data_IF_145679626712
#
_entry.id   IF_145679626712
#
_cell.length_a   1.000
_cell.length_b   1.000
_cell.length_c   1.000
_cell.angle_alpha   90.00
_cell.angle_beta   90.00
_cell.angle_gamma   90.00
#
_symmetry.space_group_name_H-M   'P 1'
#
loop_
_entity.id
_entity.type
_entity.pdbx_description
1 polymer ?
#
# COMPACT_ATOMS: atom_id res chain seq x y z
N UNK A 1 -19.98 6.93 3.01
CA UNK A 1 -19.44 7.96 1.79
C UNK A 1 -18.65 6.73 1.00
N UNK A 2 -18.90 6.45 0.06
CA UNK A 2 -18.59 5.26 -1.01
C UNK A 2 -16.87 5.55 -1.03
N UNK A 3 -16.39 4.79 -1.41
CA UNK A 3 -14.94 4.74 -2.29
C UNK A 3 -15.10 5.24 -3.76
N UNK A 4 -14.75 6.22 -4.50
CA UNK A 4 -14.90 6.72 -5.67
C UNK A 4 -14.49 5.25 -6.54
N UNK A 5 -15.24 6.03 -7.66
CA UNK A 5 -15.16 4.95 -8.54
C UNK A 5 -13.22 5.07 -9.26
N UNK A 6 -12.51 6.58 -9.21
CA UNK A 6 -11.59 6.91 -9.32
C UNK A 6 -10.78 6.25 -8.68
N UNK A 7 -10.79 5.98 -7.48
CA UNK A 7 -9.84 5.00 -6.65
C UNK A 7 -9.99 3.83 -6.42
N UNK A 8 -11.25 3.33 -7.07
CA UNK A 8 -11.31 1.89 -7.91
C UNK A 8 -10.57 1.18 -8.42
N UNK A 9 -10.41 2.32 -9.68
CA UNK A 9 -9.87 2.12 -11.10
C UNK A 9 -8.10 2.08 -10.62
N UNK A 10 -7.98 2.98 -10.14
CA UNK A 10 -6.42 2.96 -9.58
C UNK A 10 -5.74 2.47 -8.72
N UNK A 11 -6.49 1.63 -8.08
CA UNK A 11 -6.39 -0.11 -7.32
C UNK A 11 -6.30 -0.80 -7.60
N UNK A 12 -7.25 -0.71 -8.65
CA UNK A 12 -6.35 -2.24 -10.04
C UNK A 12 -5.99 -2.39 -10.62
N UNK A 13 -5.93 -1.01 -11.47
CA UNK A 13 -4.51 -0.78 -12.48
C UNK A 13 -2.85 -1.25 -11.26
N UNK A 14 -3.00 -0.48 -9.86
CA UNK A 14 -1.92 -0.95 -9.02
C UNK A 14 -1.98 -2.25 -8.64
N UNK A 15 -3.05 -2.95 -8.70
CA UNK A 15 -2.97 -4.39 -7.87
C UNK A 15 -2.50 -5.45 -9.00
N UNK A 16 -2.71 -5.13 -10.11
CA UNK A 16 -1.69 -5.51 -11.43
C UNK A 16 -0.61 -5.45 -11.45
N UNK A 17 0.77 -4.59 -10.95
CA UNK A 17 2.08 -4.55 -10.72
C UNK A 17 2.55 -5.67 -9.50
N UNK A 18 1.51 -6.57 -8.71
CA UNK A 18 1.95 -7.81 -8.00
C UNK A 18 2.29 -8.97 -8.91
N UNK A 19 1.64 -9.03 -10.45
CA UNK A 19 2.31 -10.41 -11.11
C UNK A 19 3.54 -10.14 -11.80
N UNK A 20 4.18 -8.63 -11.70
CA UNK A 20 5.38 -7.97 -11.85
C UNK A 20 6.85 -8.19 -10.80
N UNK A 21 6.11 -8.10 -9.66
CA UNK A 21 6.77 -7.88 -8.27
C UNK A 21 6.34 -8.25 -7.38
N UNK A 22 7.03 -9.67 -7.04
CA UNK A 22 6.31 -11.16 -6.20
C UNK A 22 6.75 -10.82 -5.32
N UNK A 23 8.30 -9.88 -4.73
CA UNK A 23 8.66 -10.41 -3.63
C UNK A 23 7.98 -9.64 -2.62
N UNK A 24 7.91 -9.92 -1.52
CA UNK A 24 7.18 -10.03 0.11
C UNK A 24 7.48 -8.61 0.01
N UNK A 25 8.46 -7.57 -0.04
CA UNK A 25 8.19 -6.12 0.19
C UNK A 25 7.24 -5.30 -0.47
N UNK A 26 7.52 -5.83 -2.11
CA UNK A 26 6.99 -5.07 -2.89
C UNK A 26 5.01 -5.34 -2.84
N UNK A 27 4.97 -6.77 -3.09
CA UNK A 27 3.18 -7.02 -2.43
C UNK A 27 3.11 -6.31 -1.35
N UNK A 28 3.37 -6.22 -0.53
CA UNK A 28 2.86 -5.90 0.84
C UNK A 28 2.79 -4.28 0.71
N UNK A 29 3.91 -3.80 0.24
CA UNK A 29 3.77 -2.39 -0.06
C UNK A 29 2.06 -2.21 -1.27
N UNK A 30 2.16 -2.82 -2.33
CA UNK A 30 1.60 -2.37 -2.94
C UNK A 30 0.21 -2.58 -2.01
N UNK A 31 -0.46 -3.68 -0.88
CA UNK A 31 -1.72 -3.93 -0.59
C UNK A 31 -1.46 -3.08 0.60
N UNK A 32 -0.84 -1.87 0.94
CA UNK A 32 -0.64 -1.30 2.44
C UNK A 32 -0.85 0.14 1.54
N UNK A 33 -0.46 0.78 0.00
CA UNK A 33 -0.64 1.61 -0.95
C UNK A 33 -2.26 1.86 -0.72
N UNK A 34 -2.91 0.21 -1.63
CA UNK A 34 -4.32 0.75 -2.18
C UNK A 34 -5.27 0.71 -1.08
N UNK A 35 -5.16 0.00 0.32
CA UNK A 35 -5.57 0.25 1.18
C UNK A 35 -5.58 1.56 1.62
N UNK A 36 -4.35 2.47 1.94
CA UNK A 36 -3.98 3.95 2.24
C UNK A 36 -4.75 4.49 1.28
N UNK A 37 -5.59 4.67 0.33
CA UNK A 37 -6.29 5.30 -0.39
C UNK A 37 -7.48 4.97 -0.92
N UNK A 38 -8.11 3.55 -0.27
CA UNK A 38 -9.27 3.58 -0.04
C UNK A 38 -9.75 4.84 1.28
N UNK A 39 -8.90 4.20 2.66
CA UNK A 39 -8.82 5.09 3.75
C UNK A 39 -9.10 6.23 2.97
N UNK A 40 -8.39 7.13 2.45
CA UNK A 40 -7.94 8.22 2.17
C UNK A 40 -9.17 9.22 1.51
N UNK A 41 -9.77 8.00 0.44
CA UNK A 41 -11.32 8.35 -0.24
C UNK A 41 -12.87 8.79 0.76
N UNK A 42 -12.33 7.82 1.81
CA UNK A 42 -13.41 7.72 2.77
C UNK A 42 -13.12 8.68 3.72
N UNK A 43 -12.21 9.21 4.29
CA UNK A 43 -12.14 9.66 5.34
C UNK A 43 -11.71 11.32 4.88
N UNK A 44 -10.71 11.65 4.00
CA UNK A 44 -10.60 13.09 4.40
C UNK A 44 -11.03 13.64 2.79
N UNK A 45 -11.45 14.99 2.75
CA UNK A 45 -11.95 15.76 1.64
C UNK A 45 -11.06 15.94 0.33
N UNK A 46 -11.44 15.80 -0.91
CA UNK A 46 -10.65 15.93 -1.79
C UNK A 46 -9.33 16.61 -2.20
N UNK A 47 -9.24 17.46 -0.85
CA UNK A 47 -8.16 18.54 -1.49
C UNK A 47 -6.75 17.84 -0.78
N UNK A 48 -6.76 17.03 0.85
CA UNK A 48 -6.30 17.02 1.62
C UNK A 48 -6.01 15.29 0.80
N UNK A 49 -7.19 14.26 -0.16
CA UNK A 49 -6.13 13.75 -0.91
C UNK A 49 -5.22 13.70 -1.69
N UNK A 50 -5.67 14.81 -2.32
CA UNK A 50 -4.70 15.00 -3.80
C UNK A 50 -3.19 16.18 -2.80
N UNK A 51 -3.20 15.91 -2.00
CA UNK A 51 -1.61 16.70 -1.33
C UNK A 51 -0.75 15.56 -0.40
N UNK A 52 -1.17 14.05 -0.53
CA UNK A 52 -0.69 13.17 0.05
C UNK A 52 0.17 12.36 -1.16
N UNK A 53 1.41 12.07 -1.09
CA UNK A 53 2.25 11.67 -2.59
C UNK A 53 2.84 10.33 -1.74
N UNK A 54 2.98 9.73 -3.12
CA UNK A 54 3.69 8.31 -3.18
C UNK A 54 4.74 7.85 -2.16
N UNK A 55 5.23 9.12 -1.84
CA UNK A 55 6.74 8.65 -1.10
C UNK A 55 6.30 8.89 0.42
N UNK A 56 5.29 10.04 0.85
CA UNK A 56 4.62 10.27 2.34
C UNK A 56 4.64 8.56 2.85
N UNK A 57 3.19 7.94 1.68
CA UNK A 57 2.74 6.60 1.91
C UNK A 57 4.05 5.44 2.02
N UNK A 58 4.88 5.51 1.43
CA UNK A 58 6.48 4.47 1.17
C UNK A 58 6.69 5.02 2.74
N UNK A 59 6.83 6.25 3.72
CA UNK A 59 7.71 6.28 4.32
C UNK A 59 7.02 6.25 5.53
N UNK A 60 5.32 5.95 5.47
CA UNK A 60 4.26 5.32 6.98
C UNK A 60 4.71 3.95 6.67
N UNK A 61 4.57 3.53 5.61
CA UNK A 61 5.00 1.78 5.39
C UNK A 61 6.19 1.35 6.49
N UNK A 62 7.20 2.09 5.77
CA UNK A 62 8.45 1.66 6.61
C UNK A 62 8.82 1.66 7.84
N UNK A 63 8.04 3.00 8.40
CA UNK A 63 7.43 3.11 9.59
C UNK A 63 7.06 2.07 10.66
N UNK A 64 5.72 1.77 9.54
CA UNK A 64 5.18 0.67 10.24
C UNK A 64 5.61 -0.98 10.48
N UNK A 65 6.41 -1.25 9.50
CA UNK A 65 7.46 -2.23 9.88
C UNK A 65 8.63 -2.25 10.81
N UNK A 66 8.71 -1.09 10.51
CA UNK A 66 10.31 -0.84 11.85
C UNK A 66 9.14 -0.90 12.70
N UNK A 67 8.43 0.03 13.31
CA UNK A 67 7.95 -0.33 14.72
C UNK A 67 6.76 -1.69 15.05
N UNK A 68 6.71 -2.65 13.76
CA UNK A 68 5.87 -3.94 14.10
C UNK A 68 4.55 -3.59 14.87
N UNK A 69 4.32 -2.43 14.18
CA UNK A 69 2.91 -2.14 14.36
C UNK A 69 2.31 -0.84 13.99
N UNK A 70 0.97 -0.89 12.80
CA UNK A 70 0.45 0.06 12.48
C UNK A 70 0.13 1.18 12.85
N UNK A 71 0.24 2.93 12.20
CA UNK A 71 0.74 4.24 12.39
C UNK A 71 -1.11 4.09 13.20
N UNK A 72 -0.86 5.19 14.21
CA UNK A 72 -2.73 5.21 14.48
C UNK A 72 -3.27 5.78 13.02
N UNK A 73 -2.73 6.56 12.15
CA UNK A 73 -3.73 7.23 10.87
C UNK A 73 -3.49 5.41 10.36
N UNK A 74 -3.08 4.98 9.97
CA UNK A 74 -3.22 3.21 9.62
C UNK A 74 -4.74 2.81 9.87
N UNK A 75 -4.13 2.39 11.34
CA UNK A 75 -5.37 2.30 12.16
C UNK A 75 -6.78 2.67 12.08
N UNK A 76 -6.60 4.29 12.06
CA UNK A 76 -8.10 4.63 11.71
C UNK A 76 -8.20 4.87 10.58
N UNK A 77 -7.49 4.65 9.50
CA UNK A 77 -8.07 3.93 7.57
C UNK A 77 -8.45 2.82 7.72
N UNK A 78 -8.23 1.84 8.61
CA UNK A 78 -8.56 0.38 8.50
C UNK A 78 -9.68 0.47 9.41
N UNK A 79 -9.94 0.90 10.55
CA UNK A 79 -11.17 1.22 11.18
C UNK A 79 -12.25 1.85 11.00
N UNK A 80 -12.39 2.79 9.70
CA UNK A 80 -13.31 3.60 9.17
C UNK A 80 -13.70 3.79 8.02
N UNK A 81 -12.69 2.73 7.12
CA UNK A 81 -13.44 2.13 6.34
C UNK A 81 -14.70 1.44 5.95
N UNK A 82 -14.95 1.24 7.56
CA UNK A 82 -16.34 0.89 8.37
C UNK A 82 -17.50 1.59 8.38
N UNK A 83 -18.50 1.51 7.19
CA UNK A 83 -20.32 1.81 7.90
C UNK A 83 -20.58 1.91 6.71
N UNK A 84 -21.78 1.28 6.25
CA UNK A 84 -22.54 0.30 7.15
C UNK A 84 -22.72 -1.21 5.95
N UNK A 85 -22.24 -2.02 6.18
CA UNK A 85 -22.77 -3.17 5.21
C UNK A 85 -22.85 -4.70 6.21
N UNK A 86 -23.17 -5.00 6.58
CA UNK A 86 -23.38 -6.02 7.80
C UNK A 86 -23.16 -7.15 7.24
N UNK A 87 -22.35 -7.17 6.41
CA UNK A 87 -22.33 -8.66 5.34
C UNK A 87 -20.65 -8.83 5.41
N UNK A 88 -19.87 -7.30 4.85
CA UNK A 88 -18.34 -8.16 4.90
C UNK A 88 -16.91 -7.91 5.88
N UNK A 89 -17.77 -7.38 7.19
CA UNK A 89 -16.94 -7.52 8.00
C UNK A 89 -16.05 -8.49 8.57
N UNK A 90 -16.26 -10.15 8.24
CA UNK A 90 -15.23 -10.97 8.34
C UNK A 90 -14.15 -10.98 7.35
N UNK A 91 -13.54 -10.55 6.09
CA UNK A 91 -13.45 -10.09 5.09
C UNK A 91 -12.24 -8.86 5.66
N UNK A 92 -12.59 -7.98 6.21
CA UNK A 92 -11.85 -6.74 6.76
C UNK A 92 -10.99 -6.86 7.94
N UNK A 93 -11.72 -7.99 8.85
CA UNK A 93 -11.35 -8.16 10.27
C UNK A 93 -9.77 -8.94 9.75
N UNK A 94 -9.81 -9.44 8.76
CA UNK A 94 -8.80 -10.50 8.15
C UNK A 94 -7.78 -10.14 7.58
N UNK A 95 -8.06 -9.03 6.76
CA UNK A 95 -7.09 -7.97 5.86
C UNK A 95 -6.44 -7.65 7.02
N UNK A 96 -6.96 -6.87 8.60
CA UNK A 96 -6.57 -6.42 9.37
C UNK A 96 -5.30 -6.82 9.93
N UNK A 97 -5.52 -8.33 10.60
CA UNK A 97 -5.05 -8.94 11.28
C UNK A 97 -4.33 -9.70 10.32
N UNK A 98 -4.29 -10.31 8.95
CA UNK A 98 -3.52 -10.28 7.91
C UNK A 98 -2.15 -9.48 7.99
N UNK A 99 -2.51 -8.53 7.50
CA UNK A 99 -1.13 -6.98 7.58
C UNK A 99 -0.71 -6.46 8.58
N UNK A 100 -1.07 -6.86 9.74
CA UNK A 100 -0.65 -6.99 11.28
C UNK A 100 0.02 -7.82 11.53
N UNK A 101 0.08 -9.08 10.92
CA UNK A 101 0.76 -10.56 11.20
C UNK A 101 2.18 -9.96 10.38
N UNK A 102 1.53 -9.57 9.32
CA UNK A 102 2.19 -9.17 8.26
C UNK A 102 3.50 -8.27 8.64
N UNK A 103 3.21 -7.26 9.14
CA UNK A 103 3.91 -6.41 9.56
C UNK A 103 4.95 -6.53 10.94
N UNK A 104 4.59 -7.95 11.27
CA UNK A 104 5.59 -8.01 12.76
C UNK A 104 6.57 -8.85 12.08
N UNK A 105 6.20 -9.72 10.51
CA UNK A 105 7.00 -10.45 10.22
C UNK A 105 8.39 -9.88 10.23
N UNK A 106 9.80 -11.14 10.57
CA UNK A 106 10.93 -10.79 10.55
C UNK A 106 11.42 -10.92 8.83
N UNK A 107 10.91 -11.71 7.78
CA UNK A 107 11.17 -12.03 6.81
C UNK A 107 11.29 -10.50 5.81
N UNK A 108 9.61 -10.14 5.96
CA UNK A 108 9.49 -8.22 5.72
C UNK A 108 10.18 -7.66 6.05
N UNK A 109 10.87 -7.70 7.51
CA UNK A 109 11.62 -6.88 7.41
C UNK A 109 13.05 -6.60 6.94
N UNK A 110 13.43 -8.00 6.76
CA UNK A 110 14.66 -8.20 6.10
C UNK A 110 14.11 -7.81 4.33
N UNK A 111 13.46 -8.40 3.99
CA UNK A 111 12.85 -8.14 2.70
C UNK A 111 12.86 -6.22 2.81
N UNK A 112 12.39 -5.27 3.04
CA UNK A 112 12.41 -3.81 3.48
C UNK A 112 13.89 -3.29 3.43
N UNK A 113 14.32 -4.03 4.37
CA UNK A 113 16.12 -3.45 4.97
C UNK A 113 16.59 -4.15 3.50
N UNK A 114 16.46 -4.53 2.66
CA UNK A 114 17.09 -5.43 1.36
C UNK A 114 16.52 -4.76 0.23
N UNK A 115 15.52 -4.07 0.34
CA UNK A 115 14.31 -4.09 -0.96
C UNK A 115 14.69 -2.70 -2.08
N UNK A 116 15.75 -2.09 -1.99
CA UNK A 116 16.84 -1.03 -2.99
C UNK A 116 17.87 -1.88 -3.56
N UNK A 117 18.23 -3.10 -2.95
CA UNK A 117 19.38 -4.18 -3.46
C UNK A 117 18.91 -5.42 -3.80
N UNK A 118 18.11 -6.16 -4.56
CA UNK A 118 17.95 -7.48 -5.02
C UNK A 118 19.43 -7.58 -5.78
N UNK A 119 19.81 -8.81 -5.50
CA UNK A 119 21.11 -9.47 -5.99
C UNK A 119 20.58 -10.53 -7.35
N UNK A 120 20.71 -9.82 -8.54
CA UNK A 120 20.46 -11.06 -9.72
C UNK A 120 21.67 -12.21 -9.74
N UNK A 121 21.57 -13.08 -10.80
CA UNK A 121 22.01 -14.11 -10.70
C UNK A 121 23.63 -13.95 -11.67
N UNK A 122 23.78 -12.70 -12.26
CA UNK A 122 24.76 -12.19 -13.16
C UNK A 122 25.48 -11.14 -11.91
N UNK A 123 25.40 -11.40 -10.82
CA UNK A 123 26.05 -10.65 -9.83
C UNK A 123 26.01 -8.98 -9.90
N UNK A 124 24.86 -8.65 -10.56
CA UNK A 124 24.42 -7.27 -10.44
C UNK A 124 23.51 -6.97 -9.52
N UNK A 125 23.37 -6.38 -9.16
CA UNK A 125 22.12 -5.65 -8.38
C UNK A 125 20.87 -5.10 -8.98
N UNK A 126 19.48 -5.38 -8.45
CA UNK A 126 18.19 -4.94 -9.33
C UNK A 126 17.84 -3.58 -8.02
N UNK A 127 17.14 -2.79 -8.58
CA UNK A 127 16.38 -1.90 -8.00
C UNK A 127 15.11 -1.90 -7.62
N UNK A 128 14.52 -2.94 -6.98
CA UNK A 128 13.19 -3.08 -7.25
C UNK A 128 12.43 -1.72 -6.80
N UNK A 129 12.78 -1.26 -5.64
CA UNK A 129 11.74 -0.18 -4.85
C UNK A 129 11.40 0.90 -6.23
N UNK A 130 12.60 1.01 -6.67
CA UNK A 130 12.67 2.35 -7.53
C UNK A 130 11.98 2.12 -8.73
N UNK A 131 12.30 0.68 -9.08
CA UNK A 131 11.05 0.62 -10.60
C UNK A 131 9.35 0.29 -9.83
N UNK A 132 9.79 0.25 -8.77
CA UNK A 132 7.71 0.00 -8.58
C UNK A 132 7.14 1.06 -8.28
N UNK A 133 7.91 2.18 -7.52
CA UNK A 133 7.77 3.38 -7.07
C UNK A 133 7.41 4.51 -8.45
N UNK A 134 8.24 4.24 -9.49
CA UNK A 134 8.34 4.62 -10.93
C UNK A 134 6.42 4.36 -11.61
N UNK A 135 6.51 2.57 -11.67
CA UNK A 135 5.57 2.45 -11.81
C UNK A 135 3.99 2.62 -11.26
N UNK A 136 4.35 2.57 -10.46
CA UNK A 136 3.01 3.39 -9.43
C UNK A 136 2.66 5.04 -9.86
N UNK A 137 4.05 5.88 -9.96
CA UNK A 137 3.99 6.90 -10.37
C UNK A 137 3.28 7.39 -12.00
N UNK A 138 3.81 6.51 -12.50
CA UNK A 138 2.95 6.17 -13.91
C UNK A 138 1.33 6.50 -13.94
N UNK A 139 1.01 4.89 -13.42
CA UNK A 139 -0.29 4.42 -13.08
C UNK A 139 -0.77 6.44 -12.33
N UNK A 140 -0.42 6.97 -11.28
CA UNK A 140 -0.90 7.52 -10.71
C UNK A 140 -1.59 8.96 -11.62
N UNK A 141 -0.11 9.26 -12.69
CA UNK A 141 -0.07 10.29 -13.36
C UNK A 141 -1.14 9.96 -14.63
N UNK A 142 -1.66 8.66 -15.20
CA UNK A 142 -2.34 8.02 -15.84
C UNK A 142 -3.86 8.92 -15.33
N UNK A 143 -4.25 8.57 -13.94
CA UNK A 143 -5.61 8.75 -13.49
C UNK A 143 -5.95 10.14 -13.13
N UNK A 144 -4.57 10.75 -12.42
CA UNK A 144 -5.09 11.84 -12.19
C UNK A 144 -4.63 13.06 -13.03
N UNK A 145 -4.83 13.05 -14.19
CA UNK A 145 -4.78 14.14 -15.08
C UNK A 145 -5.76 13.75 -16.19
N UNK A 146 -6.88 13.23 -16.05
CA UNK A 146 -8.26 12.64 -16.73
C UNK A 146 -9.21 13.71 -16.19
#
# INVERSE_FOLDING_TARGET
MDITESTKKLIRKVQELKAKYSDLASVTFIDFYSQYHQGCDYLFPPQVKNSVRLLDILLLFCQCVELKTPSLLTKLMWKDVIGPTLGEYQEDEQIEETLTQTLANQELQNAVNQWDREPRIDGGVNLILRNLLHDIEEIETEHFQQ
#
